data_IF_113365965741
#
_entry.id   IF_113365965741
#
_cell.length_a   1.000
_cell.length_b   1.000
_cell.length_c   1.000
_cell.angle_alpha   90.00
_cell.angle_beta   90.00
_cell.angle_gamma   90.00
#
_symmetry.space_group_name_H-M   'P 1'
#
loop_
_entity.id
_entity.type
_entity.pdbx_description
1 polymer ?
#
# COMPACT_ATOMS: atom_id res chain seq x y z
N UNK A 1 4.25 -19.10 -2.63
CA UNK A 1 2.82 -18.50 -2.38
C UNK A 1 3.61 -16.73 -3.23
N UNK A 2 2.77 -16.50 -4.33
CA UNK A 2 3.03 -15.39 -4.63
C UNK A 2 1.98 -14.03 -3.90
N UNK A 3 2.31 -13.10 -3.35
CA UNK A 3 1.39 -12.06 -2.40
C UNK A 3 0.87 -11.59 -3.29
N UNK A 4 -1.01 -11.63 -2.48
CA UNK A 4 -1.72 -10.48 -3.37
C UNK A 4 -1.34 -9.16 -3.55
N UNK A 5 -1.65 -8.53 -4.73
CA UNK A 5 -1.23 -6.90 -4.80
C UNK A 5 -1.48 -6.11 -3.18
N UNK A 6 -2.40 -6.37 -2.88
CA UNK A 6 -3.03 -5.86 -1.42
C UNK A 6 -2.46 -6.19 -0.01
N UNK A 7 -1.44 -7.26 -0.13
CA UNK A 7 -0.43 -7.99 0.78
C UNK A 7 0.73 -6.94 0.05
N UNK A 8 1.18 -6.87 -0.99
CA UNK A 8 2.37 -5.90 -1.43
C UNK A 8 2.73 -4.82 -1.55
N UNK A 9 1.33 -4.23 -1.57
CA UNK A 9 1.34 -2.95 -1.43
C UNK A 9 0.94 -2.14 0.63
N UNK A 10 0.54 -3.16 1.32
CA UNK A 10 0.52 -3.41 2.59
C UNK A 10 1.77 -3.46 3.08
N UNK A 11 2.59 -4.37 2.88
CA UNK A 11 4.28 -4.09 3.40
C UNK A 11 4.74 -3.03 2.70
N UNK A 12 4.72 -2.39 1.50
CA UNK A 12 5.61 -1.52 1.36
C UNK A 12 4.61 -0.12 2.12
N UNK A 13 3.92 0.26 2.36
CA UNK A 13 3.06 1.35 2.94
C UNK A 13 4.16 1.21 4.15
N UNK A 14 3.90 0.15 5.04
CA UNK A 14 4.69 -0.20 6.43
C UNK A 14 6.28 -0.08 6.21
N UNK A 15 7.05 -0.59 5.37
CA UNK A 15 8.36 -0.30 5.09
C UNK A 15 8.54 1.63 4.74
N UNK A 16 7.82 1.92 4.15
CA UNK A 16 8.36 3.41 3.77
C UNK A 16 8.17 3.87 5.30
N UNK A 17 6.49 3.62 6.10
CA UNK A 17 6.42 4.26 7.65
C UNK A 17 7.75 3.86 8.42
N UNK A 18 8.55 3.00 7.96
CA UNK A 18 9.77 2.50 8.96
C UNK A 18 10.75 3.50 8.56
N UNK A 19 11.09 3.69 7.25
CA UNK A 19 11.85 4.64 6.79
C UNK A 19 11.72 5.87 7.03
N UNK A 20 10.60 6.57 7.53
CA UNK A 20 9.92 7.86 7.74
C UNK A 20 10.67 7.91 9.33
N UNK A 21 9.76 7.08 9.96
CA UNK A 21 10.66 6.56 11.59
C UNK A 21 12.09 6.77 11.48
N UNK A 22 12.85 6.62 10.93
CA UNK A 22 14.68 6.68 10.82
C UNK A 22 15.44 7.96 10.31
N UNK A 23 14.27 8.94 9.65
CA UNK A 23 14.43 9.92 8.42
C UNK A 23 14.96 10.86 9.35
N UNK A 24 16.00 11.99 9.13
CA UNK A 24 16.23 12.79 10.15
C UNK A 24 16.00 14.07 9.46
N UNK A 25 16.33 14.22 7.89
CA UNK A 25 15.91 14.98 7.10
C UNK A 25 14.41 15.37 6.66
N UNK A 26 13.65 16.28 7.23
CA UNK A 26 12.11 16.52 6.88
C UNK A 26 11.88 16.37 5.87
N UNK A 27 12.73 16.45 4.58
CA UNK A 27 12.32 16.48 2.97
C UNK A 27 12.32 14.68 2.68
N UNK A 28 13.36 14.00 3.45
CA UNK A 28 13.35 12.69 3.14
C UNK A 28 12.02 12.13 4.36
N UNK A 29 11.69 12.32 5.57
CA UNK A 29 10.86 11.55 5.75
C UNK A 29 9.31 12.31 4.97
N UNK A 30 9.23 13.28 4.63
CA UNK A 30 7.51 13.58 4.25
C UNK A 30 7.86 12.93 2.72
N UNK A 31 8.99 12.49 2.11
CA UNK A 31 9.19 11.80 0.92
C UNK A 31 8.57 10.13 1.24
N UNK A 32 9.13 9.82 2.32
CA UNK A 32 8.56 8.60 2.79
C UNK A 32 6.98 7.89 3.48
N UNK A 33 6.28 9.16 4.01
CA UNK A 33 5.00 9.49 4.51
C UNK A 33 4.43 9.75 3.43
N UNK A 34 4.77 10.00 1.70
CA UNK A 34 4.25 10.31 0.63
C UNK A 34 3.91 9.19 -0.19
N UNK A 35 4.92 8.54 -0.26
CA UNK A 35 4.51 6.92 -0.69
C UNK A 35 4.02 6.16 0.32
N UNK A 36 4.06 6.10 1.69
CA UNK A 36 3.15 5.36 2.43
C UNK A 36 1.79 5.17 1.78
N UNK A 37 1.60 6.55 1.85
CA UNK A 37 -0.22 6.98 1.70
C UNK A 37 -0.35 6.75 0.29
N UNK A 38 0.58 6.78 -0.76
CA UNK A 38 0.41 6.33 -2.12
C UNK A 38 0.08 5.17 -2.49
N UNK A 39 0.99 3.66 -1.57
CA UNK A 39 0.92 2.48 -0.76
C UNK A 39 -0.38 1.96 -0.51
N UNK A 40 -1.05 2.59 0.60
CA UNK A 40 -2.28 2.57 1.09
C UNK A 40 -3.22 2.83 0.36
N UNK A 41 -3.53 3.94 -0.70
CA UNK A 41 -4.26 4.45 -1.73
C UNK A 41 -4.44 2.87 -2.86
N UNK A 42 -2.88 2.33 -3.48
CA UNK A 42 -3.22 1.45 -3.99
C UNK A 42 -3.82 0.32 -3.57
N UNK A 43 -3.64 0.03 -1.93
CA UNK A 43 -3.64 -1.67 -1.44
C UNK A 43 -5.69 -1.14 -1.29
N UNK A 44 -6.02 -0.26 -1.09
CA UNK A 44 -7.76 0.35 -1.38
C UNK A 44 -8.29 -0.40 -2.55
N UNK A 45 -7.28 0.18 -3.36
CA UNK A 45 -8.34 -0.12 -5.30
C UNK A 45 -8.10 -1.58 -5.33
N UNK A 46 -6.40 -2.30 -4.82
CA UNK A 46 -6.77 -3.64 -4.83
C UNK A 46 -7.41 -4.31 -4.35
N UNK A 47 -7.94 -4.05 -3.18
CA UNK A 47 -9.59 -4.46 -2.64
C UNK A 47 -10.58 -4.35 -2.74
N UNK A 48 -11.05 -3.50 -3.53
CA UNK A 48 -11.86 -2.34 -4.25
C UNK A 48 -12.03 -3.72 -5.27
N UNK A 49 -10.71 -3.92 -6.37
CA UNK A 49 -10.75 -4.74 -7.56
C UNK A 49 -11.08 -6.15 -7.12
N UNK A 50 -10.78 -6.62 -6.76
CA UNK A 50 -10.86 -7.89 -5.63
C UNK A 50 -12.33 -8.08 -5.25
N UNK A 51 -12.92 -7.41 -4.73
CA UNK A 51 -14.40 -7.46 -4.62
C UNK A 51 -15.62 -7.71 -5.67
N UNK A 52 -14.72 -6.39 -6.44
CA UNK A 52 -15.57 -6.56 -7.65
C UNK A 52 -15.71 -7.84 -8.69
N UNK A 53 -14.30 -8.33 -8.79
CA UNK A 53 -14.47 -9.73 -9.23
C UNK A 53 -15.17 -10.83 -8.67
N UNK A 54 -15.64 -10.92 -6.83
CA UNK A 54 -15.89 -11.67 -6.43
C UNK A 54 -17.62 -11.65 -7.06
N UNK A 55 -18.02 -10.86 -7.14
CA UNK A 55 -19.00 -10.57 -7.57
C UNK A 55 -20.05 -10.70 -8.76
N UNK A 56 -18.78 -10.17 -9.62
CA UNK A 56 -19.05 -10.74 -10.76
C UNK A 56 -19.24 -12.26 -12.04
N UNK A 57 -18.43 -13.36 -10.40
CA UNK A 57 -17.97 -14.53 -10.93
C UNK A 57 -19.31 -15.64 -10.40
N UNK A 58 -20.39 -14.80 -9.75
CA UNK A 58 -21.51 -15.62 -8.84
C UNK A 58 -22.83 -15.82 -9.76
N UNK A 59 -22.55 -15.77 -10.77
CA UNK A 59 -23.94 -15.54 -11.94
C UNK A 59 -24.05 -17.67 -12.05
#
# INVERSE_FOLDING_TARGET
MAKTDGEFYAMRAQQELDMAALATDPSVKKLHLDMAAEYATLRERADGEVQNARIGTSE
#
